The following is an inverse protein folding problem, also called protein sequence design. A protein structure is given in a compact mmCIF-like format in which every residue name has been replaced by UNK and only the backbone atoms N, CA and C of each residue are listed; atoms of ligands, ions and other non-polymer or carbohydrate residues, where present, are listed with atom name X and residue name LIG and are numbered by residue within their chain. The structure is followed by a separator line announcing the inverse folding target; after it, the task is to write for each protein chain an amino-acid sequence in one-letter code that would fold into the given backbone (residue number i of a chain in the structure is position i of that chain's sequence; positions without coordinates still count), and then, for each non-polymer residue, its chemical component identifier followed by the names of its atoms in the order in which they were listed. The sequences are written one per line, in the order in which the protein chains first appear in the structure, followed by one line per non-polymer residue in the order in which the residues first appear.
data_IF_431118016732
#
_entry.id   IF_431118016732
#
_cell.length_a   1.000
_cell.length_b   1.000
_cell.length_c   1.000
_cell.angle_alpha   90.00
_cell.angle_beta   90.00
_cell.angle_gamma   90.00
#
_symmetry.space_group_name_H-M   'P 1'
#
loop_
_entity.id
_entity.type
_entity.pdbx_description
1 polymer ?
#
# COMPACT_ATOMS: atom_id res chain seq x y z
N UNK A 1 6.37 2.09 -15.17
CA UNK A 1 5.80 1.75 -16.42
C UNK A 1 6.69 2.70 -17.60
N UNK A 2 7.30 1.85 -18.83
CA UNK A 2 8.00 2.33 -20.28
C UNK A 2 7.01 3.71 -20.82
N UNK A 3 7.17 4.68 -21.16
CA UNK A 3 7.02 5.69 -21.47
C UNK A 3 5.85 5.82 -23.12
N UNK A 4 6.27 4.28 -23.84
CA UNK A 4 5.46 4.11 -24.89
C UNK A 4 4.41 3.09 -24.64
N UNK A 5 4.74 2.60 -23.15
CA UNK A 5 3.68 1.71 -23.25
C UNK A 5 2.14 1.84 -23.35
N UNK A 6 1.27 0.44 -23.68
CA UNK A 6 -0.05 0.96 -24.15
C UNK A 6 -0.86 0.99 -23.03
N UNK A 7 -0.67 1.15 -21.40
CA UNK A 7 -0.99 1.40 -20.38
C UNK A 7 -1.40 2.97 -20.19
N UNK A 8 -0.81 4.21 -20.58
CA UNK A 8 -0.91 5.17 -21.59
C UNK A 8 -1.86 5.17 -22.66
N UNK A 9 -3.29 6.18 -22.00
CA UNK A 9 -4.39 6.60 -22.53
C UNK A 9 -4.63 8.11 -22.28
N UNK A 10 -5.71 8.77 -23.49
CA UNK A 10 -5.61 10.00 -22.96
C UNK A 10 -7.30 10.51 -22.29
N UNK A 11 -8.15 8.93 -22.55
CA UNK A 11 -9.03 8.83 -21.51
C UNK A 11 -10.55 10.57 -21.74
N UNK A 12 -10.79 10.78 -22.93
CA UNK A 12 -11.15 12.00 -23.68
C UNK A 12 -12.26 11.68 -23.21
N UNK A 13 -13.30 11.14 -23.13
CA UNK A 13 -14.60 10.82 -22.53
C UNK A 13 -14.75 11.03 -21.19
N UNK A 14 -13.53 10.62 -20.20
CA UNK A 14 -13.72 11.15 -18.41
C UNK A 14 -13.61 12.88 -18.87
N UNK A 15 -12.25 13.23 -18.87
CA UNK A 15 -12.41 15.02 -19.28
C UNK A 15 -13.98 15.53 -19.64
N UNK A 16 -14.06 15.15 -20.86
CA UNK A 16 -15.82 15.69 -21.09
C UNK A 16 -16.98 15.13 -19.80
N UNK A 17 -16.94 13.81 -19.78
CA UNK A 17 -17.66 13.55 -18.13
C UNK A 17 -17.69 15.02 -16.99
N UNK A 18 -16.48 14.87 -17.03
CA UNK A 18 -15.90 15.62 -15.65
C UNK A 18 -16.75 17.24 -16.15
N UNK A 19 -16.29 18.26 -17.75
CA UNK A 19 -17.13 18.87 -17.80
C UNK A 19 -18.44 19.06 -17.94
N UNK A 20 -19.66 17.98 -17.93
CA UNK A 20 -20.42 18.04 -18.11
C UNK A 20 -20.93 17.90 -16.93
N UNK A 21 -20.15 17.30 -15.83
CA UNK A 21 -20.60 16.71 -14.46
C UNK A 21 -20.40 18.22 -13.64
N UNK A 22 -19.54 18.64 -14.03
CA UNK A 22 -19.22 20.37 -13.06
C UNK A 22 -20.11 21.30 -13.86
N UNK A 23 -21.01 21.49 -15.14
CA UNK A 23 -21.62 22.09 -15.20
C UNK A 23 -23.14 21.82 -14.94
N UNK A 24 -23.12 20.70 -14.50
CA UNK A 24 -24.16 20.00 -13.91
C UNK A 24 -24.53 20.37 -12.11
N UNK A 25 -23.20 20.66 -11.93
CA UNK A 25 -23.20 21.03 -10.41
C UNK A 25 -22.91 20.10 -9.75
N UNK A 26 -22.44 18.78 -10.20
CA UNK A 26 -21.92 17.27 -9.61
C UNK A 26 -20.51 17.53 -9.23
N UNK A 27 -20.26 17.30 -7.71
CA UNK A 27 -18.86 17.45 -7.69
C UNK A 27 -17.81 15.96 -7.78
N UNK A 28 -18.02 15.29 -8.72
CA UNK A 28 -17.26 14.30 -9.54
C UNK A 28 -16.24 14.71 -10.50
N UNK A 29 -14.99 14.93 -10.47
CA UNK A 29 -14.02 15.38 -10.64
C UNK A 29 -13.16 14.41 -10.45
N UNK A 30 -12.15 14.77 -11.94
CA UNK A 30 -10.99 13.51 -12.25
C UNK A 30 -9.65 13.87 -10.96
N UNK A 31 -9.05 12.78 -10.86
CA UNK A 31 -7.63 12.75 -9.77
C UNK A 31 -6.22 12.45 -10.74
N UNK A 32 -6.13 13.61 -11.28
CA UNK A 32 -4.76 13.63 -11.55
C UNK A 32 -3.34 13.56 -11.20
N UNK A 33 -2.77 12.98 -10.59
CA UNK A 33 -1.38 13.16 -10.18
C UNK A 33 0.01 12.96 -10.94
N UNK A 34 1.10 13.83 -10.42
CA UNK A 34 2.54 13.62 -11.28
C UNK A 34 2.70 12.98 -11.11
N UNK A 35 3.01 12.49 -10.09
CA UNK A 35 4.09 11.51 -9.11
C UNK A 35 4.58 11.86 -7.92
N UNK A 36 4.49 13.43 -7.83
CA UNK A 36 5.52 14.18 -6.59
C UNK A 36 4.72 14.33 -5.40
N UNK A 37 3.25 14.09 -5.72
CA UNK A 37 2.16 14.26 -4.53
C UNK A 37 2.52 13.21 -3.56
N UNK A 38 2.24 13.48 -2.44
CA UNK A 38 2.43 13.10 -1.14
C UNK A 38 1.30 11.82 -0.73
N UNK A 39 0.29 12.57 -1.21
CA UNK A 39 -0.79 11.79 -1.09
C UNK A 39 -2.08 11.15 -2.07
N UNK A 40 -2.71 10.08 -2.61
CA UNK A 40 -3.95 9.93 -3.46
C UNK A 40 -5.00 9.46 -2.89
N UNK A 41 -6.20 9.66 -3.86
CA UNK A 41 -7.47 9.63 -2.81
C UNK A 41 -7.69 7.88 -3.15
N UNK A 42 -9.11 7.07 -2.46
CA UNK A 42 -9.38 5.86 -2.25
C UNK A 42 -9.32 5.27 -3.65
N UNK A 43 -8.07 4.14 -3.55
CA UNK A 43 -8.17 3.13 -4.49
C UNK A 43 -9.48 2.01 -4.36
N UNK A 44 -10.53 1.87 -5.03
CA UNK A 44 -11.33 0.91 -4.83
C UNK A 44 -11.73 -0.18 -5.47
N UNK A 45 -12.52 -1.18 -5.16
CA UNK A 45 -12.50 -2.21 -5.66
C UNK A 45 -12.41 -2.43 -7.25
N UNK A 46 -13.33 -1.23 -7.83
CA UNK A 46 -13.36 -1.58 -9.46
C UNK A 46 -12.83 -0.92 -10.02
N UNK A 47 -11.38 -0.41 -9.72
CA UNK A 47 -10.30 0.41 -10.11
C UNK A 47 -10.01 0.10 -11.64
N UNK A 48 -9.83 -1.07 -11.89
CA UNK A 48 -9.52 -1.72 -13.12
C UNK A 48 -10.71 -0.97 -14.49
N UNK A 49 -11.81 -0.47 -13.91
CA UNK A 49 -12.89 0.06 -14.90
C UNK A 49 -12.08 1.85 -15.08
N UNK A 50 -11.13 2.20 -14.70
CA UNK A 50 -11.00 3.48 -14.69
C UNK A 50 -12.24 4.64 -14.39
N UNK A 51 -12.49 4.75 -13.08
CA UNK A 51 -13.58 5.52 -12.71
C UNK A 51 -13.18 6.66 -12.58
N UNK A 52 -14.37 7.60 -13.03
CA UNK A 52 -13.90 9.39 -12.82
C UNK A 52 -13.11 9.67 -11.88
N UNK A 53 -13.42 9.14 -10.34
CA UNK A 53 -13.05 9.58 -8.93
C UNK A 53 -11.84 9.37 -8.70
N UNK A 54 -11.22 8.59 -8.90
CA UNK A 54 -10.13 7.55 -8.55
C UNK A 54 -8.92 8.32 -9.26
N UNK A 55 -7.60 8.21 -8.20
CA UNK A 55 -6.31 8.56 -9.20
C UNK A 55 -6.00 7.83 -10.22
N UNK A 56 -5.54 8.54 -10.93
CA UNK A 56 -4.59 8.51 -12.54
C UNK A 56 -2.96 9.49 -12.40
N UNK A 57 -2.04 8.35 -12.74
CA UNK A 57 -0.78 9.05 -12.99
C UNK A 57 -1.00 9.71 -14.39
N UNK A 58 -0.79 11.12 -14.59
CA UNK A 58 -0.34 11.69 -16.00
C UNK A 58 1.00 11.11 -16.49
N UNK A 59 1.36 11.13 -17.84
CA UNK A 59 2.19 10.75 -18.59
C UNK A 59 3.02 12.01 -18.31
N UNK A 60 4.72 11.67 -17.89
CA UNK A 60 5.66 12.56 -17.67
C UNK A 60 5.88 13.72 -18.70
N UNK A 61 5.76 13.38 -20.64
CA UNK A 61 6.15 13.87 -21.36
C UNK A 61 4.92 14.12 -22.14
N UNK A 62 3.26 13.73 -21.93
CA UNK A 62 2.55 13.97 -22.71
C UNK A 62 1.16 14.02 -21.82
N UNK A 63 1.12 15.45 -21.32
CA UNK A 63 0.17 15.82 -20.66
C UNK A 63 -1.98 15.43 -20.48
N UNK A 64 -1.50 14.98 -22.45
CA UNK A 64 -3.06 14.32 -22.27
C UNK A 64 -3.24 12.93 -22.12
N UNK A 65 -2.02 12.32 -22.13
CA UNK A 65 -1.82 10.69 -21.22
C UNK A 65 -1.94 10.46 -20.17
N UNK A 66 -2.63 9.70 -19.69
CA UNK A 66 -2.62 9.25 -18.24
C UNK A 66 -2.83 8.12 -18.29
N UNK A 67 -2.78 6.98 -16.72
CA UNK A 67 -2.96 5.94 -16.86
C UNK A 67 -3.19 5.52 -15.22
N UNK A 68 -4.19 4.77 -15.11
CA UNK A 68 -3.99 4.13 -13.59
C UNK A 68 -3.17 3.09 -13.28
N UNK A 69 -3.20 3.16 -11.68
CA UNK A 69 -1.71 2.25 -10.90
C UNK A 69 -1.49 1.04 -11.55
N UNK A 70 -0.39 0.28 -12.10
CA UNK A 70 -0.44 -1.03 -11.48
C UNK A 70 -1.03 -1.65 -10.32
N UNK A 71 -1.00 -2.51 -10.65
CA UNK A 71 -1.23 -3.95 -9.05
C UNK A 71 -0.47 -3.74 -8.20
N UNK A 72 0.92 -3.53 -8.85
CA UNK A 72 2.35 -4.14 -7.97
C UNK A 72 2.31 -2.34 -7.22
N UNK A 73 2.44 -1.28 -8.20
CA UNK A 73 2.05 0.10 -7.89
C UNK A 73 1.08 0.56 -6.78
N UNK A 74 -0.51 -0.45 -6.68
CA UNK A 74 -1.64 -0.33 -5.84
C UNK A 74 -1.02 -1.05 -4.51
N UNK A 75 -0.88 -2.03 -4.24
CA UNK A 75 0.13 -3.04 -3.60
C UNK A 75 1.19 -1.88 -2.63
N UNK A 76 2.07 -1.05 -3.38
CA UNK A 76 3.33 -0.60 -2.42
C UNK A 76 2.19 1.13 -2.14
N UNK A 77 1.26 1.31 -2.51
CA UNK A 77 0.76 3.11 -1.79
C UNK A 77 0.01 2.49 -0.59
N UNK A 78 -0.59 1.00 -0.70
CA UNK A 78 -1.28 0.34 0.76
C UNK A 78 -0.29 -0.40 1.50
N UNK A 79 1.54 -0.41 0.99
CA UNK A 79 2.15 -1.26 1.82
C UNK A 79 1.83 -2.93 1.86
N UNK A 80 0.94 -3.47 1.15
CA UNK A 80 0.63 -5.05 0.55
C UNK A 80 1.61 -5.31 -0.02
N UNK A 81 2.02 -6.77 0.81
CA UNK A 81 2.91 -7.65 -0.04
C UNK A 81 2.42 -7.93 -1.16
N UNK A 82 3.04 -8.54 -2.65
CA UNK A 82 3.07 -8.65 -3.57
C UNK A 82 3.07 -9.78 -3.97
N UNK A 83 3.28 -10.62 -3.31
CA UNK A 83 2.94 -12.26 -3.19
C UNK A 83 1.43 -12.62 -3.64
N UNK A 84 0.51 -11.68 -2.57
CA UNK A 84 -0.78 -11.81 -2.52
C UNK A 84 -1.79 -11.82 -3.94
N UNK A 85 -1.03 -11.26 -4.54
CA UNK A 85 -1.64 -10.78 -5.84
C UNK A 85 -0.83 -11.68 -7.40
N UNK A 86 0.31 -12.32 -7.10
CA UNK A 86 1.06 -13.07 -8.07
C UNK A 86 -0.08 -13.95 -8.61
N UNK A 87 0.41 -13.84 -9.70
CA UNK A 87 -0.30 -15.20 -10.92
C UNK A 87 -1.67 -14.43 -11.41
N UNK A 88 -2.16 -13.13 -10.86
CA UNK A 88 -3.29 -12.65 -11.20
C UNK A 88 -3.57 -11.64 -12.10
N UNK A 89 -4.77 -11.95 -12.53
CA UNK A 89 -5.44 -10.50 -13.90
C UNK A 89 -5.36 -9.22 -13.20
N UNK A 90 -4.42 -8.10 -13.67
CA UNK A 90 -4.87 -6.95 -13.40
C UNK A 90 -6.38 -6.58 -12.79
N UNK A 91 -7.90 -7.09 -13.51
CA UNK A 91 -9.02 -7.08 -12.83
C UNK A 91 -8.92 -7.61 -11.45
N UNK A 92 -8.65 -9.04 -11.16
CA UNK A 92 -9.01 -9.38 -10.26
C UNK A 92 -8.05 -9.01 -9.18
N UNK A 93 -6.59 -8.37 -9.42
CA UNK A 93 -5.51 -8.09 -8.28
C UNK A 93 -6.61 -6.54 -7.81
N UNK A 94 -6.58 -5.57 -8.31
CA UNK A 94 -7.29 -4.55 -7.82
C UNK A 94 -8.72 -5.01 -7.69
N UNK A 95 -9.44 -5.98 -7.43
CA UNK A 95 -10.78 -5.91 -6.73
C UNK A 95 -10.02 -6.50 -5.34
N UNK A 96 -8.83 -7.31 -5.26
CA UNK A 96 -8.64 -7.45 -4.14
C UNK A 96 -7.76 -6.92 -3.05
N UNK A 97 -7.31 -5.90 -3.97
CA UNK A 97 -6.29 -4.74 -3.34
C UNK A 97 -7.22 -3.21 -2.76
N UNK A 98 -8.36 -3.16 -3.65
CA UNK A 98 -9.39 -2.28 -3.54
C UNK A 98 -10.34 -2.39 -2.64
N UNK A 99 -9.88 -3.91 -1.69
CA UNK A 99 -11.01 -4.33 -0.65
C UNK A 99 -10.34 -4.77 0.56
N UNK A 100 -9.20 -4.20 0.10
CA UNK A 100 -8.18 -4.78 1.43
C UNK A 100 -7.87 -3.78 2.51
N UNK A 101 -7.38 -4.02 3.61
CA UNK A 101 -6.35 -2.25 4.61
C UNK A 101 -5.48 -1.69 4.10
N UNK A 102 -4.88 -0.50 4.92
CA UNK A 102 -3.43 0.12 4.77
C UNK A 102 -2.87 -0.97 5.69
N UNK A 103 -2.03 -1.76 5.10
CA UNK A 103 -1.20 -3.28 5.80
C UNK A 103 -0.84 -2.81 7.06
N UNK A 104 0.41 -1.90 6.72
CA UNK A 104 1.35 -1.08 7.77
C UNK A 104 0.74 -0.98 8.97
N UNK A 105 -1.16 0.00 9.13
CA UNK A 105 -1.36 0.29 10.10
C UNK A 105 -1.57 -0.92 10.91
N UNK A 106 -2.90 -1.89 10.06
CA UNK A 106 -2.88 -3.08 10.86
C UNK A 106 -1.45 -3.97 11.30
N UNK A 107 -0.83 -3.73 11.00
CA UNK A 107 0.66 -4.75 11.91
C UNK A 107 0.46 -4.30 13.30
N UNK A 108 0.47 -2.75 13.20
CA UNK A 108 1.05 -1.51 13.92
C UNK A 108 -0.25 -2.07 15.22
N UNK A 109 -1.43 -1.84 14.46
CA UNK A 109 -2.11 -2.26 15.61
C UNK A 109 -2.24 -3.65 16.13
N UNK A 110 -1.96 -4.65 15.28
CA UNK A 110 -1.62 -5.92 15.90
C UNK A 110 -0.53 -6.20 16.99
N UNK A 111 0.50 -5.66 16.78
CA UNK A 111 1.60 -5.40 17.58
C UNK A 111 1.21 -4.75 18.88
N UNK A 112 0.30 -3.62 18.72
CA UNK A 112 -0.28 -2.88 20.21
C UNK A 112 -1.00 -3.60 21.05
N UNK A 113 -2.20 -4.60 20.15
CA UNK A 113 -2.62 -5.61 20.60
C UNK A 113 -1.98 -6.63 21.39
N UNK A 114 -1.41 -7.07 20.73
CA UNK A 114 -0.49 -8.20 21.44
C UNK A 114 0.43 -7.77 22.53
N UNK A 115 1.19 -6.59 23.13
CA UNK A 115 1.95 -6.26 23.75
C UNK A 115 0.32 -5.87 24.74
N UNK A 116 -0.39 -5.30 24.64
CA UNK A 116 -1.82 -5.36 25.54
C UNK A 116 -1.75 -6.39 26.11
N UNK A 117 -2.06 -7.74 25.57
CA UNK A 117 -2.64 -8.77 25.75
C UNK A 117 -1.65 -9.31 26.59
N UNK A 118 -0.23 -9.59 26.62
CA UNK A 118 0.73 -9.72 27.04
C UNK A 118 1.04 -9.06 28.44
N UNK A 119 0.78 -7.98 28.30
CA UNK A 119 1.00 -7.08 29.77
C UNK A 119 -0.23 -7.79 31.15
N UNK A 120 -1.83 -7.81 30.05
CA UNK A 120 -2.73 -8.21 31.01
C UNK A 120 -2.34 -9.64 31.69
N UNK A 121 -1.58 -10.73 30.59
CA UNK A 121 -1.41 -12.11 31.67
C UNK A 121 -0.48 -12.24 32.37
N UNK A 122 0.50 -10.61 32.53
CA UNK A 122 1.74 -10.34 33.23
C UNK A 122 3.09 -10.78 32.28
N UNK A 123 2.99 -10.95 31.43
CA UNK A 123 3.77 -11.20 30.74
C UNK A 123 4.98 -9.73 29.93
N UNK A 124 6.24 -9.87 29.86
CA UNK A 124 6.62 -8.44 29.48
C UNK A 124 7.71 -9.18 28.34
N UNK A 125 7.16 -8.36 26.88
CA UNK A 125 8.54 -8.77 25.51
C UNK A 125 9.63 -7.88 25.89
N UNK A 126 10.34 -8.51 25.90
CA UNK A 126 11.83 -7.91 25.89
C UNK A 126 12.65 -8.29 24.86
N UNK A 127 13.61 -7.40 24.16
CA UNK A 127 14.64 -7.46 23.25
C UNK A 127 15.38 -8.56 23.85
N UNK A 128 15.75 -9.63 23.32
CA UNK A 128 17.05 -10.47 23.80
C UNK A 128 17.83 -10.76 22.48
N UNK A 129 19.60 -10.41 22.69
CA UNK A 129 20.43 -11.58 21.65
C UNK A 129 20.44 -13.43 21.96
N UNK A 130 20.17 -13.07 20.94
CA UNK A 130 20.52 -14.65 20.70
C UNK A 130 21.87 -15.53 20.41
N UNK A 131 23.09 -16.03 21.84
CA UNK A 131 23.92 -16.25 21.77
C UNK A 131 24.24 -17.17 20.60
N UNK A 132 24.77 -17.31 20.05
CA UNK A 132 25.94 -18.64 18.67
C UNK A 132 26.69 -18.59 19.73
N UNK A 133 26.67 -20.14 20.70
CA UNK A 133 27.98 -20.55 20.82
C UNK A 133 29.51 -20.98 20.06
N UNK A 134 28.76 -20.89 18.95
CA UNK A 134 30.10 -21.18 18.37
C UNK A 134 30.89 -19.28 17.99
N UNK A 135 30.68 -18.58 18.78
CA UNK A 135 31.08 -17.29 19.03
C UNK A 135 31.88 -16.98 19.81
N UNK A 136 32.92 -16.49 19.46
CA UNK A 136 34.28 -16.22 20.73
C UNK A 136 33.58 -15.26 21.92
N UNK A 137 33.38 -14.50 21.29
CA UNK A 137 32.79 -13.39 21.94
C UNK A 137 31.27 -13.08 22.17
N UNK A 138 30.50 -11.98 23.46
CA UNK A 138 29.04 -12.25 22.92
C UNK A 138 28.96 -10.53 22.82
N UNK A 139 28.47 -10.17 21.40
CA UNK A 139 28.46 -8.48 20.46
C UNK A 139 29.38 -9.36 18.95
N UNK A 140 28.82 -8.09 18.31
CA UNK A 140 29.58 -8.26 17.10
C UNK A 140 29.13 -7.67 16.14
N UNK A 141 29.28 -7.81 14.98
CA UNK A 141 28.96 -7.19 13.80
C UNK A 141 27.71 -7.97 13.02
N UNK A 142 27.18 -9.14 13.60
CA UNK A 142 26.24 -10.18 13.54
C UNK A 142 25.48 -10.87 14.37
N UNK A 143 24.45 -9.52 14.51
CA UNK A 143 23.49 -9.73 15.42
C UNK A 143 22.30 -10.48 15.14
N UNK A 144 21.56 -11.28 15.84
CA UNK A 144 20.50 -12.23 15.71
C UNK A 144 19.52 -11.44 17.04
N UNK A 145 18.93 -10.78 16.84
CA UNK A 145 17.98 -10.28 17.85
C UNK A 145 16.58 -11.37 17.86
N UNK A 146 15.80 -11.64 19.10
CA UNK A 146 14.63 -11.99 18.99
C UNK A 146 13.63 -11.66 19.41
N UNK A 147 12.51 -11.88 20.28
CA UNK A 147 12.13 -10.82 21.39
C UNK A 147 11.60 -12.40 21.85
N UNK A 148 12.10 -12.30 23.61
CA UNK A 148 11.41 -13.40 24.44
C UNK A 148 10.21 -12.55 25.55
N UNK A 149 9.68 -13.42 26.09
CA UNK A 149 9.05 -13.26 27.03
C UNK A 149 9.15 -13.30 28.26
N UNK A 150 9.19 -12.57 29.16
CA UNK A 150 9.50 -12.85 30.58
C UNK A 150 8.41 -12.65 31.80
N UNK A 151 8.37 -13.46 32.63
CA UNK A 151 6.90 -12.88 33.83
C UNK A 151 7.62 -11.51 34.47
N UNK A 152 6.57 -10.83 34.30
CA UNK A 152 6.90 -9.46 35.24
C UNK A 152 7.08 -9.46 36.65
N UNK A 153 6.99 -10.26 37.17
CA UNK A 153 7.08 -10.87 38.20
C UNK A 153 8.40 -11.24 39.01
N UNK A 154 9.00 -11.46 38.20
CA UNK A 154 10.29 -12.22 38.16
C UNK A 154 10.23 -14.03 38.73
#
# INVERSE_FOLDING_TARGET
VPLDSERWKSFDYLAEKELRDKAAGKGFSRQLLTGDDEFCGTIGKDYAKCRSTEPFIVHPEQPELSRIFTPTEHCRVKGIPEELIQGLSDTIAHQILGQSVVFPAFEALALALGNSLWSWVGMMPIMVEVVDESQPVIGGEDFHWATALVDAKG
#
